data_IF_200636861059
#
_entry.id   IF_200636861059
#
_cell.length_a   1.000
_cell.length_b   1.000
_cell.length_c   1.000
_cell.angle_alpha   90.00
_cell.angle_beta   90.00
_cell.angle_gamma   90.00
#
_symmetry.space_group_name_H-M   'P 1'
#
loop_
_entity.id
_entity.type
_entity.pdbx_description
1 polymer ?
#
# COMPACT_ATOMS: atom_id res chain seq x y z
N UNK A 1 55.16 18.54 53.31
CA UNK A 1 54.89 18.89 54.27
C UNK A 1 53.37 17.82 53.61
N UNK A 2 53.33 16.72 53.63
CA UNK A 2 52.74 15.86 54.04
C UNK A 2 51.06 15.68 54.04
N UNK A 3 49.94 14.91 53.37
CA UNK A 3 50.54 13.61 53.88
C UNK A 3 49.67 12.38 52.64
N UNK A 4 49.91 11.74 52.80
CA UNK A 4 49.05 10.36 52.38
C UNK A 4 47.64 9.97 52.69
N UNK A 5 46.85 9.36 52.24
CA UNK A 5 45.58 9.38 52.32
C UNK A 5 45.02 8.10 51.47
N UNK A 6 45.73 6.44 51.57
CA UNK A 6 45.11 5.56 51.01
C UNK A 6 43.80 4.75 51.18
N UNK A 7 43.00 4.36 50.28
CA UNK A 7 42.22 3.97 50.37
C UNK A 7 42.20 2.37 49.59
N UNK A 8 42.02 1.53 50.76
CA UNK A 8 42.09 0.10 50.29
C UNK A 8 41.14 -0.16 49.43
N UNK A 9 41.13 -1.04 48.42
CA UNK A 9 40.08 -1.77 47.71
C UNK A 9 39.96 -3.33 48.69
N UNK A 10 38.48 -3.87 48.84
CA UNK A 10 38.32 -4.92 49.39
C UNK A 10 38.30 -5.99 47.87
N UNK A 11 39.12 -7.47 47.74
CA UNK A 11 38.68 -8.09 46.69
C UNK A 11 37.01 -8.66 46.91
N UNK A 12 36.09 -8.56 46.30
CA UNK A 12 35.29 -9.54 45.96
C UNK A 12 35.00 -10.92 45.43
N UNK A 13 35.41 -12.20 46.10
CA UNK A 13 35.40 -13.28 45.91
C UNK A 13 34.46 -13.80 44.86
N UNK A 14 34.42 -14.32 43.74
CA UNK A 14 33.48 -15.71 43.32
C UNK A 14 33.33 -16.74 44.11
N UNK A 15 31.92 -16.53 44.93
CA UNK A 15 31.19 -17.73 45.62
C UNK A 15 30.11 -17.07 45.98
N UNK A 16 28.86 -17.11 45.85
CA UNK A 16 27.92 -16.63 45.92
C UNK A 16 27.01 -16.28 45.43
N UNK A 17 26.54 -17.43 44.52
CA UNK A 17 24.99 -17.25 43.18
C UNK A 17 25.15 -18.32 42.55
N UNK A 18 24.58 -19.91 43.25
CA UNK A 18 24.20 -20.88 43.01
C UNK A 18 23.36 -20.94 43.58
N UNK A 19 21.85 -20.56 43.34
CA UNK A 19 20.49 -21.46 44.03
C UNK A 19 19.51 -20.43 43.22
N UNK A 20 18.61 -21.82 43.02
CA UNK A 20 17.49 -20.75 42.24
C UNK A 20 17.13 -20.60 40.90
N UNK A 21 17.11 -21.34 39.72
CA UNK A 21 17.05 -21.43 38.59
C UNK A 21 15.42 -21.77 38.44
N UNK A 22 14.26 -20.64 38.85
CA UNK A 22 13.09 -20.89 38.95
C UNK A 22 12.55 -20.78 37.28
N UNK A 23 12.36 -21.39 36.37
CA UNK A 23 11.52 -20.47 34.94
C UNK A 23 9.96 -19.94 34.92
N UNK A 24 10.66 -18.88 34.86
CA UNK A 24 9.36 -17.82 35.19
C UNK A 24 9.13 -17.36 33.55
N UNK A 25 8.76 -18.08 32.52
CA UNK A 25 8.21 -17.34 31.05
C UNK A 25 7.21 -16.39 31.40
N UNK A 26 7.97 -15.27 31.04
CA UNK A 26 6.73 -14.31 31.33
C UNK A 26 6.09 -13.98 29.68
N UNK A 27 5.45 -14.82 29.18
CA UNK A 27 4.61 -14.30 28.18
C UNK A 27 3.74 -13.26 28.60
N UNK A 28 4.46 -11.96 28.20
CA UNK A 28 3.81 -10.61 28.23
C UNK A 28 2.86 -10.95 27.51
N UNK A 29 1.31 -11.66 27.80
CA UNK A 29 -0.20 -11.01 27.08
C UNK A 29 -0.50 -10.14 28.19
N UNK A 30 -0.34 -8.74 27.27
CA UNK A 30 -0.88 -7.72 28.11
C UNK A 30 -2.20 -7.73 28.18
N UNK A 31 -3.02 -7.74 29.43
CA UNK A 31 -4.12 -8.78 29.23
C UNK A 31 -5.65 -6.84 28.67
N UNK A 32 -5.94 -7.88 28.34
CA UNK A 32 -7.29 -6.97 27.22
C UNK A 32 -8.00 -6.47 27.75
N UNK A 33 -8.01 -6.57 29.10
CA UNK A 33 -8.63 -5.19 30.33
C UNK A 33 -8.53 -4.34 30.79
N UNK A 34 -7.15 -3.83 29.93
CA UNK A 34 -6.59 -2.34 30.93
C UNK A 34 -6.85 -1.29 29.23
N UNK A 35 -7.96 -1.62 28.05
CA UNK A 35 -7.85 -1.08 27.52
C UNK A 35 -9.57 -0.79 27.44
N UNK A 36 -10.68 -1.39 28.31
CA UNK A 36 -11.93 -1.17 28.37
C UNK A 36 -12.07 -0.48 29.05
N UNK A 37 -11.92 0.17 29.86
CA UNK A 37 -12.35 1.48 31.19
C UNK A 37 -13.08 2.38 30.01
N UNK A 38 -12.63 2.70 29.73
CA UNK A 38 -13.25 4.30 28.82
C UNK A 38 -13.74 4.13 27.03
N UNK A 39 -13.58 2.87 26.48
CA UNK A 39 -14.13 2.59 25.01
C UNK A 39 -14.75 1.48 24.85
N UNK A 40 -16.36 1.35 25.03
CA UNK A 40 -17.48 -0.03 25.10
C UNK A 40 -17.15 -0.81 23.81
N UNK A 41 -16.60 0.26 22.69
CA UNK A 41 -16.12 -0.12 21.72
C UNK A 41 -15.02 -1.08 20.97
N UNK A 42 -14.37 -0.74 22.05
CA UNK A 42 -12.80 -0.82 21.90
C UNK A 42 -12.32 -2.81 21.55
N UNK A 43 -13.24 -3.49 21.77
CA UNK A 43 -12.80 -4.91 20.92
C UNK A 43 -13.45 -5.03 20.34
N UNK A 44 -14.49 -4.69 19.41
CA UNK A 44 -15.61 -4.58 18.06
C UNK A 44 -14.71 -3.92 17.09
N UNK A 45 -13.97 -2.18 17.73
CA UNK A 45 -12.84 -1.87 16.94
C UNK A 45 -11.34 -2.65 16.79
N UNK A 46 -11.15 -3.23 17.37
CA UNK A 46 -10.07 -3.88 17.13
C UNK A 46 -10.03 -5.17 16.11
N UNK A 47 -11.41 -5.77 16.72
CA UNK A 47 -11.86 -7.16 15.14
C UNK A 47 -12.01 -6.30 13.94
N UNK A 48 -12.86 -5.40 13.91
CA UNK A 48 -12.63 -4.31 12.62
C UNK A 48 -11.94 -4.00 11.69
N UNK A 49 -10.60 -3.55 12.59
CA UNK A 49 -9.51 -3.11 11.88
C UNK A 49 -8.71 -4.13 11.75
N UNK A 50 -8.59 -5.29 12.43
CA UNK A 50 -7.86 -6.54 11.92
C UNK A 50 -8.47 -6.81 10.27
N UNK A 51 -10.30 -7.23 10.78
CA UNK A 51 -10.70 -8.09 9.23
C UNK A 51 -10.92 -7.16 8.70
N UNK A 52 -11.07 -5.53 8.21
CA UNK A 52 -11.67 -4.54 7.04
C UNK A 52 -10.86 -4.73 6.23
N UNK A 53 -9.17 -4.99 6.07
CA UNK A 53 -8.55 -5.66 4.99
C UNK A 53 -8.55 -6.88 4.11
N UNK A 54 -9.17 -7.80 5.12
CA UNK A 54 -9.40 -9.18 4.40
C UNK A 54 -10.91 -8.65 3.87
N UNK A 55 -11.72 -7.88 3.92
CA UNK A 55 -12.97 -7.80 3.62
C UNK A 55 -12.78 -6.68 1.85
N UNK A 56 -11.79 -5.53 2.08
CA UNK A 56 -11.37 -5.10 1.21
C UNK A 56 -10.47 -5.73 -0.41
N UNK A 57 -9.53 -6.54 0.02
CA UNK A 57 -8.87 -7.78 -0.29
C UNK A 57 -9.99 -8.21 -1.30
N UNK A 58 -10.86 -9.27 -0.57
CA UNK A 58 -12.11 -9.89 -1.30
C UNK A 58 -12.95 -9.30 -2.29
N UNK A 59 -13.65 -7.85 -2.02
CA UNK A 59 -14.10 -6.92 -2.36
C UNK A 59 -13.65 -6.37 -4.06
N UNK A 60 -12.07 -6.47 -3.88
CA UNK A 60 -11.24 -5.71 -4.79
C UNK A 60 -11.01 -7.07 -6.05
N UNK A 61 -10.74 -7.94 -5.40
CA UNK A 61 -10.48 -9.26 -6.36
C UNK A 61 -11.74 -9.96 -6.85
N UNK A 62 -13.02 -10.01 -6.13
CA UNK A 62 -14.30 -9.84 -7.16
C UNK A 62 -14.44 -9.04 -8.21
N UNK A 63 -14.11 -7.50 -7.69
CA UNK A 63 -14.45 -6.50 -8.92
C UNK A 63 -13.62 -6.66 -9.83
N UNK A 64 -12.38 -7.37 -9.97
CA UNK A 64 -11.60 -7.05 -11.27
C UNK A 64 -11.92 -8.46 -11.57
N UNK A 65 -12.11 -9.81 -11.21
CA UNK A 65 -12.49 -10.54 -11.84
C UNK A 65 -13.61 -10.72 -12.69
N UNK A 66 -14.64 -9.68 -12.33
CA UNK A 66 -15.98 -9.02 -12.98
C UNK A 66 -15.41 -8.05 -14.30
N UNK A 67 -14.54 -7.77 -13.92
CA UNK A 67 -14.26 -6.43 -15.27
C UNK A 67 -13.91 -7.49 -16.56
N UNK A 68 -13.05 -8.98 -16.47
CA UNK A 68 -12.28 -9.84 -17.02
C UNK A 68 -13.58 -10.40 -17.72
N UNK A 69 -15.05 -10.35 -17.33
CA UNK A 69 -16.00 -10.92 -18.00
C UNK A 69 -16.17 -12.25 -17.46
N UNK A 70 -15.72 -12.84 -17.25
CA UNK A 70 -15.81 -14.37 -16.46
C UNK A 70 -15.68 -15.14 -15.53
N UNK A 71 -16.81 -15.48 -14.69
CA UNK A 71 -16.86 -15.73 -13.06
C UNK A 71 -15.70 -16.58 -13.27
N UNK A 72 -14.41 -16.54 -12.09
CA UNK A 72 -13.71 -17.42 -11.73
C UNK A 72 -11.94 -16.99 -12.60
N UNK A 73 -11.61 -16.39 -12.92
CA UNK A 73 -10.25 -15.58 -13.10
C UNK A 73 -9.20 -15.70 -12.27
N UNK A 74 -9.28 -16.52 -11.18
CA UNK A 74 -8.08 -16.73 -10.39
C UNK A 74 -6.89 -17.27 -11.12
N UNK A 75 -6.01 -16.57 -11.16
CA UNK A 75 -4.45 -17.14 -11.86
C UNK A 75 -4.40 -16.86 -13.47
N UNK A 76 -4.99 -15.39 -13.18
CA UNK A 76 -5.05 -15.07 -14.59
C UNK A 76 -5.04 -13.39 -14.29
N UNK A 77 -4.12 -13.33 -15.58
CA UNK A 77 -3.37 -11.97 -15.46
C UNK A 77 -4.22 -10.80 -15.92
N UNK A 78 -5.13 -9.76 -15.98
CA UNK A 78 -5.54 -8.45 -15.72
C UNK A 78 -4.63 -7.76 -16.32
N UNK A 79 -4.49 -6.96 -17.84
CA UNK A 79 -3.87 -6.24 -18.63
C UNK A 79 -4.54 -5.00 -18.34
N UNK A 80 -4.20 -3.75 -18.25
CA UNK A 80 -4.98 -2.47 -18.02
C UNK A 80 -3.23 -1.48 -19.33
N UNK A 81 -3.80 -1.64 -20.42
CA UNK A 81 -2.73 -1.29 -21.56
C UNK A 81 -3.16 0.29 -21.45
N UNK A 82 -3.33 0.92 -20.75
CA UNK A 82 -3.77 2.55 -21.24
C UNK A 82 -3.61 3.12 -19.47
N UNK A 83 -3.05 4.42 -19.72
CA UNK A 83 -2.57 5.16 -18.61
C UNK A 83 -4.03 5.50 -17.88
N UNK A 84 -4.25 6.04 -16.58
CA UNK A 84 -5.39 6.62 -16.13
C UNK A 84 -5.74 7.97 -16.39
N UNK A 85 -6.69 8.23 -17.09
CA UNK A 85 -7.11 9.85 -17.36
C UNK A 85 -8.17 10.28 -16.51
N UNK A 86 -8.51 11.77 -17.05
CA UNK A 86 -9.74 12.31 -16.22
C UNK A 86 -11.33 11.00 -16.33
N UNK A 87 -11.23 10.46 -17.42
CA UNK A 87 -12.14 9.34 -17.16
C UNK A 87 -12.22 7.98 -16.07
N UNK A 88 -11.44 7.84 -15.56
CA UNK A 88 -10.92 6.95 -14.69
C UNK A 88 -11.50 7.19 -13.54
N UNK A 89 -12.60 6.40 -13.17
CA UNK A 89 -13.50 7.16 -12.08
C UNK A 89 -13.82 5.82 -11.16
N UNK A 90 -13.34 4.83 -11.90
CA UNK A 90 -13.43 3.42 -10.88
C UNK A 90 -12.17 3.20 -9.82
N UNK A 91 -11.22 3.84 -9.28
CA UNK A 91 -10.44 3.77 -8.30
C UNK A 91 -10.43 5.50 -8.19
N UNK A 92 -9.83 5.56 -6.63
CA UNK A 92 -9.61 7.16 -6.20
C UNK A 92 -8.13 7.20 -6.25
N UNK A 93 -7.57 8.83 -6.70
CA UNK A 93 -6.58 9.07 -6.98
C UNK A 93 -5.58 7.75 -7.67
N UNK A 94 -5.91 7.18 -8.76
CA UNK A 94 -6.19 6.92 -10.10
C UNK A 94 -4.10 7.34 -10.14
N UNK A 95 -3.12 6.30 -10.40
CA UNK A 95 -1.81 6.67 -10.84
C UNK A 95 -2.14 6.74 -12.29
N UNK A 96 -1.37 7.76 -13.36
CA UNK A 96 -1.13 7.97 -14.26
C UNK A 96 0.22 8.09 -15.15
N UNK A 97 1.33 6.95 -13.85
CA UNK A 97 2.61 6.90 -14.69
C UNK A 97 2.93 5.79 -14.83
N UNK A 98 2.46 4.77 -14.77
CA UNK A 98 2.21 2.88 -14.88
C UNK A 98 1.18 2.59 -15.84
N UNK A 99 1.73 1.48 -16.39
CA UNK A 99 0.42 0.96 -16.49
C UNK A 99 0.40 -0.11 -15.86
N UNK A 100 -0.61 -1.21 -15.82
CA UNK A 100 -0.88 -2.33 -14.70
C UNK A 100 -0.90 -3.76 -15.28
N UNK A 101 -0.70 -4.48 -14.53
CA UNK A 101 -1.35 -6.21 -14.78
C UNK A 101 -1.12 -6.55 -13.36
N UNK A 102 -2.64 -7.13 -13.31
CA UNK A 102 -3.42 -7.71 -11.89
C UNK A 102 -3.65 -8.93 -12.21
N UNK A 103 -3.09 -10.12 -11.20
CA UNK A 103 -3.77 -11.06 -10.93
C UNK A 103 -3.68 -11.72 -9.72
N UNK A 104 -5.54 -12.28 -9.18
CA UNK A 104 -5.44 -12.85 -8.34
C UNK A 104 -4.97 -14.25 -8.37
N UNK A 105 -3.93 -14.66 -7.18
CA UNK A 105 -3.55 -16.13 -7.04
C UNK A 105 -4.60 -17.16 -6.12
N UNK A 106 -4.96 -17.93 -6.21
CA UNK A 106 -5.40 -19.05 -5.23
C UNK A 106 -4.63 -19.89 -5.43
N UNK A 107 -3.42 -20.00 -4.40
CA UNK A 107 -2.61 -21.21 -4.23
C UNK A 107 -2.65 -22.00 -3.07
N UNK A 108 -4.03 -22.49 -2.94
CA UNK A 108 -4.69 -23.66 -1.74
C UNK A 108 -4.35 -25.23 -3.19
N UNK A 109 -4.01 -24.45 -4.35
CA UNK A 109 -4.07 -26.26 -5.36
C UNK A 109 -2.44 -26.21 -5.46
N UNK A 110 -1.71 -25.69 -5.53
CA UNK A 110 -0.07 -25.90 -4.89
C UNK A 110 0.05 -24.61 -5.61
N UNK A 111 1.67 -23.97 -5.83
CA UNK A 111 2.41 -23.38 -6.66
C UNK A 111 2.26 -22.48 -7.86
N UNK A 112 1.80 -21.14 -8.04
CA UNK A 112 1.98 -21.18 -9.47
C UNK A 112 3.37 -20.30 -9.54
N UNK A 113 3.98 -20.27 -11.23
CA UNK A 113 4.99 -19.67 -11.66
C UNK A 113 4.65 -18.34 -11.99
N UNK A 114 5.83 -17.42 -11.75
CA UNK A 114 6.16 -16.18 -12.59
C UNK A 114 7.10 -16.46 -14.13
N UNK A 115 6.67 -15.90 -14.63
CA UNK A 115 7.66 -15.87 -15.56
C UNK A 115 7.76 -13.96 -15.94
N UNK A 116 9.07 -13.91 -15.83
CA UNK A 116 9.15 -12.03 -15.73
C UNK A 116 10.12 -11.76 -16.98
N UNK A 117 10.28 -10.25 -17.23
CA UNK A 117 11.53 -10.55 -18.60
C UNK A 117 12.85 -9.66 -17.88
N UNK A 118 13.60 -9.62 -18.70
CA UNK A 118 14.69 -9.24 -17.79
C UNK A 118 14.53 -7.09 -18.92
N UNK A 119 14.54 -6.28 -17.48
CA UNK A 119 14.44 -4.98 -17.96
C UNK A 119 15.42 -4.23 -17.03
N UNK A 120 16.12 -3.27 -18.17
CA UNK A 120 16.71 -2.53 -17.47
C UNK A 120 16.52 -0.88 -17.84
N UNK A 121 16.03 -0.71 -18.70
CA UNK A 121 15.78 1.02 -19.73
C UNK A 121 14.52 1.54 -18.80
N UNK A 122 13.59 0.61 -18.43
CA UNK A 122 12.53 1.50 -17.46
C UNK A 122 12.12 0.85 -15.64
N UNK A 123 11.37 1.35 -15.15
CA UNK A 123 10.84 0.47 -13.92
C UNK A 123 9.86 -0.36 -13.80
N UNK A 124 9.88 -1.45 -13.43
CA UNK A 124 9.79 -2.09 -13.38
C UNK A 124 9.35 -2.80 -11.80
N UNK A 125 7.66 -3.01 -11.17
CA UNK A 125 7.77 -3.83 -9.73
C UNK A 125 6.59 -4.32 -10.39
N UNK A 126 6.87 -5.75 -10.32
CA UNK A 126 5.65 -6.86 -9.83
C UNK A 126 5.82 -7.59 -8.10
N UNK A 127 5.02 -6.55 -7.33
CA UNK A 127 4.84 -7.06 -6.09
C UNK A 127 3.75 -8.28 -5.56
N UNK A 128 4.31 -8.84 -4.80
CA UNK A 128 2.94 -10.23 -4.85
C UNK A 128 2.55 -9.00 -2.77
N UNK A 129 1.45 -9.74 -2.94
CA UNK A 129 0.96 -9.59 -1.37
C UNK A 129 -0.38 -10.46 -0.63
N UNK A 130 0.02 -10.77 0.40
CA UNK A 130 -0.86 -11.58 0.60
C UNK A 130 -2.76 -10.86 1.30
N UNK A 131 -3.34 -12.31 1.45
CA UNK A 131 -4.25 -11.23 1.70
C UNK A 131 -4.99 -10.59 2.92
N UNK A 132 -3.57 -9.59 3.52
CA UNK A 132 -3.98 -9.11 4.36
C UNK A 132 -2.87 -7.66 3.76
N UNK A 133 -2.28 -7.45 2.89
CA UNK A 133 -1.82 -6.91 1.96
C UNK A 133 -0.17 -6.64 2.26
N UNK A 134 0.16 -7.17 3.30
CA UNK A 134 1.68 -7.32 3.21
C UNK A 134 2.41 -7.78 2.17
N UNK A 135 3.20 -7.02 1.69
CA UNK A 135 4.19 -7.10 0.60
C UNK A 135 5.19 -8.12 0.83
N UNK A 136 4.97 -9.19 0.81
CA UNK A 136 6.10 -10.43 0.77
C UNK A 136 7.37 -10.77 0.15
N UNK A 137 7.17 -10.59 -1.56
CA UNK A 137 7.74 -10.45 -1.96
C UNK A 137 7.43 -9.11 -3.57
N UNK A 138 8.75 -9.64 -4.34
CA UNK A 138 9.06 -8.08 -5.44
C UNK A 138 9.84 -8.81 -6.47
N UNK A 139 9.58 -8.53 -7.45
CA UNK A 139 10.48 -9.01 -8.98
C UNK A 139 10.52 -7.53 -9.38
N UNK A 140 11.81 -7.20 -10.48
CA UNK A 140 12.29 -6.29 -11.26
C UNK A 140 13.45 -5.17 -10.67
N UNK A 141 13.21 -3.89 -10.83
CA UNK A 141 14.05 -3.11 -11.18
C UNK A 141 14.91 -2.75 -9.57
N UNK A 142 14.32 -2.80 -8.89
CA UNK A 142 14.75 -2.92 -7.12
C UNK A 142 15.36 -4.18 -6.66
N UNK A 143 14.48 -5.23 -6.62
CA UNK A 143 14.34 -6.64 -6.09
C UNK A 143 15.21 -7.56 -6.47
N UNK A 144 15.25 -7.42 -8.09
CA UNK A 144 16.11 -8.54 -8.68
C UNK A 144 17.14 -7.45 -9.43
N UNK A 145 16.93 -6.41 -9.60
CA UNK A 145 18.04 -5.86 -10.42
C UNK A 145 17.85 -5.51 -11.88
N UNK A 146 16.61 -5.58 -11.99
CA UNK A 146 15.71 -5.72 -13.11
C UNK A 146 16.12 -7.16 -14.29
N UNK A 147 16.83 -8.00 -13.34
CA UNK A 147 16.58 -9.40 -14.17
C UNK A 147 15.32 -9.88 -13.88
N UNK A 148 14.82 -11.01 -15.14
CA UNK A 148 13.58 -11.48 -15.31
C UNK A 148 14.30 -12.99 -14.91
N UNK A 149 13.26 -13.94 -15.34
CA UNK A 149 13.46 -15.50 -14.94
C UNK A 149 11.78 -16.03 -14.55
N UNK A 150 12.13 -17.26 -14.18
CA UNK A 150 11.46 -17.82 -13.42
C UNK A 150 11.43 -18.11 -11.75
N UNK A 151 9.82 -17.79 -11.27
CA UNK A 151 10.06 -17.28 -9.83
C UNK A 151 8.51 -18.40 -9.23
N UNK A 152 8.53 -19.11 -8.49
CA UNK A 152 7.39 -20.21 -7.69
C UNK A 152 6.92 -19.35 -6.83
N UNK A 153 5.72 -19.02 -6.71
CA UNK A 153 4.86 -18.40 -5.67
C UNK A 153 4.15 -19.44 -4.59
N UNK A 154 4.57 -19.72 -3.75
CA UNK A 154 3.70 -20.97 -3.13
C UNK A 154 2.63 -20.44 -1.83
N UNK A 155 2.25 -20.95 -1.54
CA UNK A 155 0.75 -20.86 -0.39
C UNK A 155 1.83 -21.51 1.04
N UNK A 156 1.04 -21.35 2.04
CA UNK A 156 1.55 -22.09 3.49
C UNK A 156 1.68 -23.28 3.63
N UNK A 157 0.86 -24.10 2.81
CA UNK A 157 0.56 -25.62 3.34
C UNK A 157 1.72 -26.06 2.19
N UNK A 158 2.36 -25.53 1.36
CA UNK A 158 3.16 -26.29 0.36
C UNK A 158 4.20 -26.54 1.02
N UNK A 159 4.35 -28.12 0.52
CA UNK A 159 5.88 -28.66 0.74
C UNK A 159 6.51 -29.43 0.34
N UNK A 160 6.34 -29.28 -1.43
CA UNK A 160 7.21 -29.45 -2.42
C UNK A 160 8.25 -28.67 -2.79
N UNK A 161 9.12 -29.06 -4.00
CA UNK A 161 10.25 -28.49 -3.97
C UNK A 161 10.48 -27.97 -5.48
N UNK A 162 10.41 -26.32 -5.58
CA UNK A 162 10.86 -26.17 -6.69
C UNK A 162 11.75 -26.88 -8.08
N UNK A 163 12.06 -26.41 -8.91
CA UNK A 163 12.59 -26.88 -10.22
C UNK A 163 14.23 -26.64 -9.66
N UNK A 164 15.35 -27.12 -9.89
CA UNK A 164 16.82 -26.17 -9.29
C UNK A 164 16.83 -25.15 -9.99
N UNK A 165 16.99 -24.22 -9.31
CA UNK A 165 17.53 -22.82 -9.67
C UNK A 165 16.65 -22.04 -9.92
N UNK A 166 15.02 -21.98 -9.69
CA UNK A 166 14.41 -21.48 -9.62
C UNK A 166 13.63 -20.78 -7.93
N UNK A 167 13.93 -19.93 -7.89
CA UNK A 167 13.23 -19.12 -6.30
C UNK A 167 12.06 -19.11 -6.11
N UNK A 168 11.72 -19.45 -4.61
CA UNK A 168 10.26 -19.96 -4.05
C UNK A 168 9.85 -18.61 -3.12
N UNK A 169 8.80 -17.89 -3.57
CA UNK A 169 8.24 -16.74 -2.72
C UNK A 169 6.63 -18.00 -1.89
N UNK A 170 7.43 -17.73 -0.25
CA UNK A 170 6.37 -18.09 0.01
C UNK A 170 5.34 -16.74 0.65
N UNK A 171 3.68 -17.17 0.13
CA UNK A 171 3.04 -16.46 1.33
C UNK A 171 2.38 -16.79 2.47
N UNK A 172 1.96 -16.08 3.08
CA UNK A 172 1.50 -16.57 4.68
C UNK A 172 -0.49 -17.20 4.69
N UNK A 173 -0.74 -16.51 3.25
CA UNK A 173 -1.67 -16.98 3.25
C UNK A 173 -2.04 -17.66 1.33
N UNK A 174 -3.44 -18.21 1.34
CA UNK A 174 -3.35 -19.12 0.02
C UNK A 174 -4.13 -17.98 -1.33
N UNK A 175 -4.31 -16.51 -0.46
CA UNK A 175 -5.17 -16.18 -1.71
C UNK A 175 -3.91 -14.63 -1.58
N UNK A 176 -3.45 -14.67 -2.80
CA UNK A 176 -2.16 -13.48 -3.00
C UNK A 176 -2.92 -13.07 -4.23
N UNK A 177 -2.58 -11.59 -3.96
CA UNK A 177 -2.75 -10.61 -5.14
C UNK A 177 -1.04 -10.29 -5.56
N UNK A 178 -1.01 -10.23 -6.77
CA UNK A 178 0.36 -9.89 -7.49
C UNK A 178 -0.33 -8.73 -8.64
N UNK A 179 0.63 -7.77 -8.57
CA UNK A 179 0.43 -6.30 -8.86
C UNK A 179 1.55 -5.87 -9.62
N UNK A 180 1.82 -5.79 -10.97
CA UNK A 180 3.28 -5.40 -11.60
C UNK A 180 2.84 -3.99 -11.96
N UNK A 181 3.39 -3.07 -12.23
CA UNK A 181 4.03 -1.87 -12.39
C UNK A 181 5.11 -1.63 -13.57
N UNK A 182 4.70 -1.17 -14.73
CA UNK A 182 5.46 -0.59 -15.74
C UNK A 182 5.66 0.88 -16.14
N UNK A 183 6.26 1.35 -15.76
CA UNK A 183 6.63 3.11 -15.70
C UNK A 183 6.22 3.24 -17.67
N UNK A 184 5.92 3.97 -18.27
CA UNK A 184 5.37 4.43 -19.24
C UNK A 184 6.35 6.02 -19.04
N UNK A 185 7.05 6.83 -20.21
CA UNK A 185 7.62 7.76 -20.31
C UNK A 185 6.76 8.40 -21.67
N UNK A 186 5.54 9.13 -20.96
CA UNK A 186 4.67 9.42 -22.18
C UNK A 186 3.64 8.97 -23.03
N UNK A 187 2.84 9.30 -23.97
CA UNK A 187 2.05 8.57 -24.40
C UNK A 187 2.91 8.29 -25.78
N UNK A 188 3.91 8.61 -26.56
CA UNK A 188 4.70 7.82 -27.11
C UNK A 188 5.40 6.10 -27.14
N UNK A 189 5.18 6.09 -25.37
CA UNK A 189 6.22 5.31 -24.89
C UNK A 189 5.49 3.84 -24.60
N UNK A 190 3.81 4.46 -24.45
CA UNK A 190 2.73 3.27 -24.54
C UNK A 190 3.41 1.62 -24.99
N UNK A 191 3.19 1.58 -26.72
CA UNK A 191 3.40 0.44 -27.03
C UNK A 191 4.95 -0.39 -26.66
N UNK A 192 6.00 0.24 -26.30
CA UNK A 192 7.06 -0.49 -25.56
C UNK A 192 6.63 -0.67 -24.18
N UNK A 193 6.08 0.00 -23.35
CA UNK A 193 5.32 -0.53 -21.77
C UNK A 193 4.87 -1.43 -22.20
N UNK A 194 3.89 -1.36 -23.05
CA UNK A 194 2.91 -2.79 -23.85
C UNK A 194 3.66 -4.00 -23.78
N UNK A 195 4.70 -4.16 -24.77
CA UNK A 195 5.75 -5.38 -24.76
C UNK A 195 6.59 -5.47 -23.66
N UNK A 196 6.54 -5.03 -22.86
CA UNK A 196 7.09 -5.59 -21.37
C UNK A 196 6.33 -6.18 -21.08
N UNK A 197 4.82 -5.78 -21.01
CA UNK A 197 3.69 -6.09 -20.43
C UNK A 197 3.27 -7.60 -20.93
N UNK A 198 3.73 -7.81 -21.90
CA UNK A 198 3.06 -9.41 -22.62
C UNK A 198 3.91 -10.22 -22.50
N UNK A 199 5.10 -9.81 -21.58
CA UNK A 199 6.48 -10.80 -21.34
C UNK A 199 5.81 -11.01 -19.64
N UNK A 200 4.80 -10.30 -19.24
CA UNK A 200 4.69 -11.23 -17.82
C UNK A 200 3.78 -11.69 -18.37
N UNK A 201 3.97 -13.25 -17.40
CA UNK A 201 2.76 -14.42 -17.44
C UNK A 201 2.92 -15.20 -16.15
N UNK A 202 1.85 -15.74 -15.62
CA UNK A 202 1.71 -17.10 -14.57
C UNK A 202 1.32 -18.38 -15.63
N UNK A 203 1.83 -19.04 -15.01
CA UNK A 203 1.46 -20.22 -15.25
C UNK A 203 1.22 -21.28 -14.04
N UNK A 204 0.55 -22.29 -14.33
CA UNK A 204 -0.09 -23.44 -13.31
C UNK A 204 1.32 -24.92 -13.63
N UNK A 205 2.60 -24.83 -12.32
CA UNK A 205 3.28 -26.24 -12.57
C UNK A 205 2.30 -27.21 -12.76
N UNK A 206 2.71 -28.44 -13.77
CA UNK A 206 2.15 -29.53 -13.79
C UNK A 206 1.25 -30.36 -12.42
N UNK A 207 0.17 -30.91 -12.24
CA UNK A 207 -0.10 -31.41 -11.04
C UNK A 207 -0.84 -30.70 -10.11
N UNK A 208 -0.96 -29.52 -10.37
CA UNK A 208 -1.80 -28.66 -9.61
C UNK A 208 -3.66 -28.85 -10.27
N UNK A 209 -4.11 -28.56 -8.75
CA UNK A 209 -5.65 -28.35 -8.74
C UNK A 209 -6.16 -27.40 -9.28
N UNK A 210 -7.11 -26.81 -9.75
CA UNK A 210 -7.64 -26.06 -10.13
C UNK A 210 -8.11 -25.02 -8.83
N UNK A 211 -8.28 -23.96 -9.30
CA UNK A 211 -8.89 -22.77 -8.15
C UNK A 211 -10.01 -22.56 -7.64
N UNK A 212 -9.94 -22.70 -6.20
CA UNK A 212 -11.43 -22.80 -5.98
C UNK A 212 -12.03 -20.94 -5.56
N UNK A 213 -13.09 -20.57 -5.91
CA UNK A 213 -13.72 -19.52 -6.39
C UNK A 213 -14.23 -19.37 -5.01
N UNK A 214 -14.64 -17.86 -4.83
CA UNK A 214 -15.51 -17.55 -3.91
C UNK A 214 -17.05 -17.86 -3.81
N UNK A 215 -17.51 -18.50 -2.48
CA UNK A 215 -18.93 -18.25 -2.32
C UNK A 215 -19.78 -17.64 -1.82
N UNK A 216 -18.94 -16.66 -0.95
CA UNK A 216 -19.46 -15.35 -1.18
C UNK A 216 -19.31 -14.11 -1.53
N UNK A 217 -20.21 -13.27 -2.20
CA UNK A 217 -19.90 -12.13 -2.74
C UNK A 217 -19.67 -10.87 -1.80
N UNK A 218 -18.91 -10.28 -1.87
CA UNK A 218 -18.38 -9.19 -0.84
C UNK A 218 -19.51 -7.92 -1.96
N UNK A 219 -20.34 -7.18 -0.67
CA UNK A 219 -21.14 -5.78 -1.23
C UNK A 219 -20.33 -5.07 -1.34
N UNK A 220 -20.71 -3.96 -2.39
CA UNK A 220 -20.03 -3.01 -2.33
C UNK A 220 -19.79 -1.89 -1.19
N UNK A 221 -20.22 -1.57 -0.39
CA UNK A 221 -20.08 -0.84 0.66
C UNK A 221 -19.59 -1.48 2.10
N UNK A 222 -19.45 -2.48 2.31
CA UNK A 222 -19.03 -3.37 3.67
C UNK A 222 -19.29 -3.12 4.69
N UNK A 223 -21.28 -2.61 4.72
CA UNK A 223 -21.80 -2.20 5.59
C UNK A 223 -22.94 -3.57 6.55
N UNK A 224 -23.04 -4.09 5.63
CA UNK A 224 -24.18 -5.86 5.73
C UNK A 224 -23.34 -6.56 6.70
N UNK A 225 -23.40 -6.63 8.30
CA UNK A 225 -23.00 -7.52 9.10
C UNK A 225 -22.24 -8.45 8.82
N UNK A 226 -23.84 -9.67 8.14
CA UNK A 226 -23.48 -10.67 8.05
C UNK A 226 -22.58 -11.12 6.72
N UNK A 227 -22.87 -10.07 5.66
CA UNK A 227 -21.89 -10.36 4.63
C UNK A 227 -20.82 -10.15 5.14
N UNK A 228 -20.23 -8.89 5.83
CA UNK A 228 -18.91 -8.55 6.41
C UNK A 228 -18.18 -10.29 6.76
N UNK A 229 -18.98 -10.51 7.60
CA UNK A 229 -18.26 -11.14 8.63
C UNK A 229 -18.57 -12.94 7.57
N UNK A 230 -19.50 -13.11 7.04
CA UNK A 230 -19.09 -14.42 6.06
C UNK A 230 -18.11 -14.19 4.65
N UNK A 231 -17.77 -12.78 4.44
CA UNK A 231 -16.59 -12.90 3.68
C UNK A 231 -15.06 -12.87 3.81
N UNK A 232 -15.22 -12.10 5.35
CA UNK A 232 -14.04 -11.71 6.32
C UNK A 232 -13.70 -13.86 6.49
N UNK A 233 -14.74 -14.63 7.07
CA UNK A 233 -14.63 -15.60 7.42
C UNK A 233 -13.84 -16.46 6.52
N UNK A 234 -14.91 -16.61 5.23
CA UNK A 234 -14.64 -17.43 3.96
C UNK A 234 -13.05 -17.26 3.40
N UNK A 235 -12.18 -15.76 3.54
CA UNK A 235 -10.90 -15.70 3.06
C UNK A 235 -10.08 -16.50 4.39
N UNK A 236 -10.56 -16.06 5.74
CA UNK A 236 -9.66 -17.12 7.07
C UNK A 236 -9.65 -18.70 6.60
N UNK A 237 -10.62 -19.10 6.33
CA UNK A 237 -10.57 -20.41 6.02
C UNK A 237 -10.22 -21.11 5.06
N UNK A 238 -9.92 -20.42 3.52
CA UNK A 238 -9.09 -20.58 2.39
C UNK A 238 -7.49 -20.75 3.15
N UNK A 239 -7.70 -20.15 4.08
CA UNK A 239 -5.70 -20.48 4.26
C UNK A 239 -5.89 -21.16 5.65
N UNK A 240 -6.06 -22.69 5.84
CA UNK A 240 -6.57 -23.66 6.96
C UNK A 240 -5.56 -23.60 7.86
N UNK A 241 -4.24 -23.50 7.35
CA UNK A 241 -2.98 -23.92 8.38
C UNK A 241 -2.52 -22.04 9.35
N UNK A 242 -3.45 -21.39 9.05
CA UNK A 242 -3.42 -20.13 9.86
C UNK A 242 -2.14 -19.35 9.78
N UNK A 243 -1.16 -19.26 9.28
CA UNK A 243 -0.09 -18.43 9.51
C UNK A 243 -0.21 -17.04 9.61
N UNK A 244 1.24 -16.46 9.54
CA UNK A 244 1.35 -14.82 9.93
C UNK A 244 0.24 -14.62 10.85
N UNK A 245 -0.58 -13.10 10.11
CA UNK A 245 -1.59 -12.81 10.44
C UNK A 245 -2.85 -13.59 10.96
N UNK A 246 -3.11 -14.56 9.90
CA UNK A 246 -4.04 -15.40 10.22
C UNK A 246 -4.46 -16.28 11.49
N UNK A 247 -3.14 -16.55 11.94
CA UNK A 247 -2.62 -17.16 13.57
C UNK A 247 -3.63 -16.23 14.33
N UNK A 248 -3.66 -14.85 14.15
CA UNK A 248 -4.42 -13.86 15.52
C UNK A 248 -5.75 -14.17 15.24
N UNK A 249 -6.30 -14.91 14.01
CA UNK A 249 -8.18 -14.64 14.17
C UNK A 249 -8.66 -15.01 15.06
N UNK A 250 -8.21 -16.17 15.61
CA UNK A 250 -8.65 -16.73 17.20
C UNK A 250 -8.88 -15.99 18.33
N UNK A 251 -8.06 -14.43 18.26
CA UNK A 251 -8.17 -13.73 19.22
C UNK A 251 -9.31 -13.00 19.04
N UNK A 252 -10.14 -12.99 17.86
CA UNK A 252 -11.48 -12.29 17.74
C UNK A 252 -12.58 -13.10 17.61
N UNK A 253 -12.99 -14.07 18.09
CA UNK A 253 -13.71 -15.13 17.76
C UNK A 253 -14.70 -14.42 18.46
N UNK A 254 -14.84 -14.21 19.57
CA UNK A 254 -16.29 -13.48 20.53
C UNK A 254 -16.73 -12.56 19.66
N UNK A 255 -15.95 -11.68 18.60
CA UNK A 255 -16.64 -11.16 17.45
C UNK A 255 -16.78 -11.60 16.31
N UNK A 256 -16.96 -13.15 16.38
CA UNK A 256 -17.41 -13.98 14.93
C UNK A 256 -16.51 -13.73 13.54
N UNK A 257 -15.21 -13.42 14.51
CA UNK A 257 -13.54 -13.40 12.98
C UNK A 257 -13.37 -14.66 13.23
N UNK A 258 -12.61 -15.54 12.70
CA UNK A 258 -11.93 -16.91 12.63
C UNK A 258 -12.67 -18.14 13.14
N UNK A 259 -14.21 -18.00 13.39
CA UNK A 259 -14.91 -19.26 13.75
C UNK A 259 -15.56 -19.69 12.53
N UNK A 260 -16.17 -21.12 12.45
CA UNK A 260 -17.40 -21.48 11.99
C UNK A 260 -18.82 -21.43 12.84
N UNK A 261 -18.93 -20.65 13.81
CA UNK A 261 -20.31 -20.62 14.13
C UNK A 261 -20.93 -19.51 13.55
N UNK A 262 -22.18 -19.75 13.57
CA UNK A 262 -22.97 -18.60 13.00
C UNK A 262 -23.18 -17.13 14.17
N UNK A 263 -23.00 -16.22 13.67
CA UNK A 263 -23.65 -14.98 14.19
C UNK A 263 -24.54 -14.91 15.07
N UNK A 264 -24.79 -14.24 16.27
CA UNK A 264 -25.96 -14.51 16.97
C UNK A 264 -26.69 -13.18 16.50
N UNK A 265 -27.90 -13.19 16.80
CA UNK A 265 -28.48 -11.73 16.82
C UNK A 265 -27.61 -10.55 17.08
N UNK A 266 -27.72 -10.22 18.32
CA UNK A 266 -26.99 -9.66 19.16
C UNK A 266 -25.28 -9.07 18.58
N UNK A 267 -24.76 -9.87 18.27
CA UNK A 267 -23.40 -9.60 17.43
C UNK A 267 -24.15 -9.16 15.99
N UNK A 268 -24.65 -9.52 15.30
CA UNK A 268 -25.01 -8.79 14.11
C UNK A 268 -25.54 -7.16 14.63
N UNK A 269 -26.52 -6.87 15.29
CA UNK A 269 -26.73 -5.56 15.73
C UNK A 269 -25.07 -4.98 15.97
N UNK A 270 -24.90 -5.46 17.25
CA UNK A 270 -23.40 -4.87 17.35
C UNK A 270 -22.72 -4.51 15.96
N UNK A 271 -22.00 -5.37 15.34
CA UNK A 271 -21.65 -5.20 13.96
C UNK A 271 -22.35 -4.43 13.22
N UNK A 272 -23.47 -4.01 12.77
CA UNK A 272 -24.47 -3.23 12.09
C UNK A 272 -24.03 -2.27 12.40
N UNK A 273 -24.33 -1.70 13.88
CA UNK A 273 -24.27 -0.40 14.86
C UNK A 273 -22.44 0.51 14.44
N UNK A 274 -21.68 -0.82 14.40
CA UNK A 274 -20.29 -0.51 14.15
C UNK A 274 -19.84 0.22 13.33
N UNK A 275 -20.07 -1.05 11.94
CA UNK A 275 -19.56 -1.20 10.79
C UNK A 275 -19.48 0.49 10.08
N UNK A 276 -20.79 1.52 10.02
CA UNK A 276 -20.54 2.51 9.61
C UNK A 276 -19.60 3.79 10.51
N UNK A 277 -19.62 3.18 12.00
CA UNK A 277 -18.53 4.69 12.72
C UNK A 277 -17.02 4.10 12.55
N UNK A 278 -16.75 2.69 12.30
CA UNK A 278 -15.36 2.24 12.06
C UNK A 278 -15.10 2.88 10.60
N UNK A 279 -15.91 2.79 9.44
CA UNK A 279 -15.50 3.22 8.50
C UNK A 279 -15.17 4.61 8.34
N UNK A 280 -16.01 5.61 9.28
CA UNK A 280 -15.91 6.87 9.19
C UNK A 280 -14.54 7.13 9.81
N UNK A 281 -14.27 6.29 10.67
CA UNK A 281 -13.22 6.54 11.55
C UNK A 281 -11.52 6.29 10.15
N UNK A 282 -11.57 5.44 9.74
CA UNK A 282 -10.62 5.18 8.68
C UNK A 282 -10.77 6.33 7.83
N UNK A 283 -12.00 6.69 7.32
CA UNK A 283 -11.98 7.91 6.68
C UNK A 283 -11.42 9.02 7.03
N UNK A 284 -11.49 9.38 8.51
CA UNK A 284 -10.68 10.49 8.81
C UNK A 284 -9.49 10.18 8.91
N UNK A 285 -9.15 9.15 9.66
CA UNK A 285 -7.84 8.64 10.14
C UNK A 285 -6.58 8.50 8.81
N UNK A 286 -7.08 8.25 7.43
CA UNK A 286 -6.52 8.80 6.34
C UNK A 286 -5.92 9.31 5.60
N UNK A 287 -6.32 10.88 6.38
CA UNK A 287 -5.81 11.97 6.43
C UNK A 287 -4.44 12.20 6.97
N UNK A 288 -4.26 11.49 7.64
CA UNK A 288 -2.75 11.88 8.60
C UNK A 288 -1.90 12.49 9.06
N UNK A 289 -3.21 13.30 9.73
CA UNK A 289 -3.22 14.75 9.89
C UNK A 289 -1.80 15.11 11.14
N UNK A 290 -1.25 14.11 11.48
CA UNK A 290 -0.20 14.07 12.66
C UNK A 290 1.55 13.84 11.83
N UNK A 291 0.95 13.78 10.78
CA UNK A 291 2.26 13.40 10.20
C UNK A 291 2.15 14.66 8.86
N UNK A 292 2.01 16.04 9.06
CA UNK A 292 2.18 16.84 8.20
C UNK A 292 3.73 17.91 8.76
N UNK A 293 4.11 18.17 7.30
CA UNK A 293 5.15 18.41 7.54
C UNK A 293 5.38 19.58 5.88
N UNK A 294 5.48 21.06 5.60
CA UNK A 294 5.03 21.69 5.06
C UNK A 294 4.41 21.60 4.34
N UNK A 295 2.94 21.11 5.09
CA UNK A 295 1.45 21.22 4.15
C UNK A 295 1.44 19.67 3.71
N UNK A 296 2.30 19.11 3.79
CA UNK A 296 2.46 17.77 3.20
C UNK A 296 2.40 16.44 4.49
N UNK A 297 1.27 15.70 3.91
CA UNK A 297 0.71 14.73 4.52
C UNK A 297 2.39 13.16 4.45
N UNK A 298 2.58 12.82 5.20
CA UNK A 298 4.30 11.75 4.87
C UNK A 298 2.91 10.47 5.08
N UNK A 299 3.26 9.56 4.35
CA UNK A 299 2.80 8.23 4.81
C UNK A 299 3.26 7.62 6.25
N UNK A 300 2.84 6.85 7.04
CA UNK A 300 3.49 6.52 8.49
C UNK A 300 4.19 5.38 7.58
N UNK A 301 5.11 5.00 9.15
CA UNK A 301 5.97 4.14 8.67
C UNK A 301 5.40 2.62 8.62
N UNK A 302 5.92 1.59 8.04
CA UNK A 302 5.17 0.21 7.66
C UNK A 302 4.08 0.55 6.80
N UNK A 303 4.13 1.23 5.79
CA UNK A 303 3.00 0.79 4.44
C UNK A 303 3.45 -0.09 3.76
N UNK A 304 2.88 -0.98 3.44
CA UNK A 304 3.11 -2.38 2.31
C UNK A 304 3.82 -3.30 3.43
N UNK A 305 3.99 -3.71 4.68
CA UNK A 305 4.85 -4.08 5.31
C UNK A 305 4.19 -3.92 7.29
N UNK A 306 2.85 -4.09 7.06
CA UNK A 306 2.01 -3.17 8.27
C UNK A 306 2.30 -4.02 9.68
N UNK A 307 2.44 -5.57 9.68
CA UNK A 307 2.74 -6.43 10.67
C UNK A 307 1.63 -6.71 11.71
N UNK A 308 1.60 -6.36 12.87
CA UNK A 308 0.25 -6.33 13.60
C UNK A 308 -0.23 -4.99 13.67
N UNK A 309 0.05 -4.04 12.99
CA UNK A 309 -0.70 -2.42 12.96
C UNK A 309 -2.01 -2.72 12.23
N UNK A 310 -2.96 -3.21 12.52
CA UNK A 310 -4.12 -3.26 12.19
C UNK A 310 -4.89 -2.27 11.40
N UNK A 311 -4.53 -1.23 12.61
CA UNK A 311 -5.42 0.07 12.20
C UNK A 311 -4.48 0.68 10.93
N UNK A 312 -3.33 0.87 11.04
CA UNK A 312 -2.60 1.40 9.77
C UNK A 312 -2.81 0.62 8.40
N UNK A 313 -3.03 -1.07 8.07
CA UNK A 313 -3.51 -1.98 7.29
C UNK A 313 -4.84 -1.34 7.10
N UNK A 314 -5.30 -1.20 7.84
CA UNK A 314 -6.72 -1.00 7.64
C UNK A 314 -7.24 0.42 7.25
N UNK A 315 -6.44 1.24 7.32
CA UNK A 315 -6.33 2.70 6.65
C UNK A 315 -6.01 3.01 5.20
N UNK A 316 -4.74 2.17 4.98
CA UNK A 316 -4.35 1.91 3.82
C UNK A 316 -4.94 0.75 3.08
N UNK A 317 -5.91 -0.36 3.31
CA UNK A 317 -6.99 -0.75 2.67
C UNK A 317 -8.11 -0.04 2.00
N UNK A 318 -8.70 0.54 2.81
CA UNK A 318 -9.34 1.97 2.39
C UNK A 318 -9.20 3.15 1.11
N UNK A 319 -7.66 3.67 1.68
CA UNK A 319 -7.55 4.46 0.69
C UNK A 319 -6.74 4.78 -0.23
N UNK A 320 -5.92 3.23 -0.38
CA UNK A 320 -4.12 3.48 -1.14
C UNK A 320 -3.83 1.36 -1.01
N UNK A 321 -5.24 0.79 -1.27
CA UNK A 321 -4.80 -0.83 -1.16
C UNK A 321 -4.18 -0.76 -2.03
N UNK A 322 -3.26 -1.84 -1.90
CA UNK A 322 -2.29 -2.26 -2.38
C UNK A 322 -0.93 -1.38 -3.22
N UNK A 323 -0.62 -0.24 -2.06
CA UNK A 323 0.25 0.35 -1.81
C UNK A 323 1.69 -0.54 -1.58
N UNK A 324 2.70 0.16 -2.13
CA UNK A 324 4.42 -0.79 -2.13
C UNK A 324 4.89 -0.55 -0.73
N UNK A 325 5.94 -1.29 -0.37
CA UNK A 325 6.34 -1.17 1.03
C UNK A 325 7.42 0.79 0.59
N UNK A 326 7.74 0.96 1.42
CA UNK A 326 8.31 2.54 1.47
C UNK A 326 9.55 2.05 0.62
N UNK A 327 10.38 1.01 0.69
CA UNK A 327 11.84 0.90 -0.01
C UNK A 327 11.70 0.71 -1.42
N UNK A 328 10.43 0.64 -1.93
CA UNK A 328 9.75 0.28 -3.28
C UNK A 328 9.23 1.87 -3.86
N UNK A 329 8.53 2.55 -3.19
CA UNK A 329 7.67 3.87 -3.26
C UNK A 329 7.44 4.36 -2.01
N UNK A 330 7.70 5.85 -2.01
CA UNK A 330 7.20 6.73 -1.08
C UNK A 330 6.13 7.53 -1.39
N UNK A 331 5.06 8.09 -0.85
CA UNK A 331 4.04 8.65 -0.97
C UNK A 331 3.51 9.99 -0.10
N UNK A 332 3.23 10.97 -0.59
CA UNK A 332 3.28 12.52 0.24
C UNK A 332 2.09 13.03 -0.61
N UNK A 333 1.10 13.68 0.56
CA UNK A 333 -0.15 14.23 -0.29
C UNK A 333 -0.17 15.85 0.53
N UNK A 334 -0.36 16.54 -0.53
CA UNK A 334 -0.77 17.46 0.02
C UNK A 334 -2.66 18.62 -0.01
N UNK A 335 -3.12 18.55 0.61
CA UNK A 335 -4.53 19.36 0.77
C UNK A 335 -4.47 20.70 0.60
N UNK A 336 -2.75 20.83 1.81
CA UNK A 336 -3.36 22.27 2.45
C UNK A 336 -1.85 23.15 1.97
N UNK A 337 -1.76 24.34 1.65
CA UNK A 337 -0.39 25.25 1.69
C UNK A 337 0.28 25.38 2.71
N UNK A 338 1.70 26.19 2.46
CA UNK A 338 2.35 26.34 3.42
C UNK A 338 1.77 26.88 4.78
N UNK A 339 0.95 27.79 4.85
CA UNK A 339 -0.02 28.46 5.67
C UNK A 339 -0.81 27.70 6.42
N UNK A 340 -0.89 26.09 6.20
CA UNK A 340 -2.74 25.83 6.40
C UNK A 340 -4.16 25.70 5.98
N UNK A 341 -4.15 26.77 4.84
CA UNK A 341 -5.03 27.12 3.89
C UNK A 341 -5.34 25.72 3.03
N UNK A 342 -6.37 25.39 2.58
CA UNK A 342 -6.60 24.90 1.56
C UNK A 342 -5.96 24.65 0.24
N UNK A 343 -5.97 24.14 -0.42
CA UNK A 343 -5.62 24.33 -1.93
C UNK A 343 -6.96 24.30 -2.39
N UNK A 344 -6.82 25.01 -3.37
CA UNK A 344 -7.97 25.24 -4.17
C UNK A 344 -7.21 25.31 -5.76
N UNK A 345 -7.90 25.36 -6.64
CA UNK A 345 -7.91 25.84 -8.41
C UNK A 345 -8.06 27.66 -8.67
N UNK A 346 -9.10 27.84 -7.79
CA UNK A 346 -8.99 29.56 -7.80
C UNK A 346 -7.65 30.49 -7.47
N UNK A 347 -6.90 29.36 -6.74
CA UNK A 347 -5.14 30.36 -6.37
C UNK A 347 -3.99 29.58 -7.40
N UNK A 348 -3.46 30.28 -7.83
CA UNK A 348 -2.09 30.10 -8.31
C UNK A 348 -0.91 29.58 -7.09
N UNK A 349 -0.05 28.65 -7.02
CA UNK A 349 0.72 28.03 -6.86
C UNK A 349 2.14 27.55 -6.91
N UNK A 350 3.40 27.78 -6.20
CA UNK A 350 4.51 27.51 -7.03
C UNK A 350 5.34 26.56 -5.78
N UNK A 351 5.29 25.43 -6.77
CA UNK A 351 6.03 24.49 -5.78
C UNK A 351 8.14 24.19 -6.56
N UNK A 352 8.68 24.59 -5.67
CA UNK A 352 10.10 25.15 -5.87
C UNK A 352 10.53 23.56 -5.68
N UNK A 353 11.27 22.75 -6.60
CA UNK A 353 12.14 21.53 -6.32
C UNK A 353 13.33 22.04 -6.32
N UNK A 354 14.12 21.48 -5.27
CA UNK A 354 15.79 22.16 -4.74
C UNK A 354 16.55 21.33 -6.37
N UNK A 355 17.84 21.97 -6.23
CA UNK A 355 18.65 21.06 -7.34
C UNK A 355 18.88 19.85 -6.90
N UNK A 356 18.96 19.04 -8.16
CA UNK A 356 18.86 17.38 -7.53
C UNK A 356 17.84 16.97 -7.74
N UNK A 357 16.53 17.81 -7.12
CA UNK A 357 15.20 16.76 -7.37
C UNK A 357 15.20 16.29 -6.36
N UNK A 358 13.33 15.59 -6.42
CA UNK A 358 13.53 14.73 -5.23
C UNK A 358 14.17 13.01 -5.33
N UNK A 359 14.47 13.22 -3.78
CA UNK A 359 15.38 11.86 -4.02
C UNK A 359 15.25 10.28 -4.18
N UNK A 360 14.93 10.17 -5.70
CA UNK A 360 14.55 8.74 -6.30
C UNK A 360 15.14 8.03 -6.80
N UNK A 361 15.72 7.07 -7.16
CA UNK A 361 16.65 6.44 -7.80
C UNK A 361 15.97 6.02 -9.65
N UNK A 362 14.50 5.60 -9.10
CA UNK A 362 13.83 5.29 -10.51
C UNK A 362 13.29 6.81 -11.03
N UNK A 363 11.83 7.23 -10.76
CA UNK A 363 11.65 8.68 -10.67
C UNK A 363 11.15 8.85 -9.59
N UNK A 364 10.11 10.13 -9.83
CA UNK A 364 9.37 10.96 -8.99
C UNK A 364 8.19 11.66 -10.13
N UNK A 365 7.12 11.20 -9.90
CA UNK A 365 5.86 12.35 -10.15
C UNK A 365 4.79 13.18 -9.17
N UNK A 366 4.55 14.44 -9.54
CA UNK A 366 3.60 14.72 -8.81
C UNK A 366 2.18 14.95 -9.44
N UNK A 367 1.39 14.26 -8.84
CA UNK A 367 0.08 14.18 -9.76
C UNK A 367 -1.06 15.01 -9.27
N UNK A 368 -2.20 15.73 -10.29
CA UNK A 368 -2.93 16.45 -9.78
C UNK A 368 -4.50 15.74 -9.71
N UNK A 369 -5.12 15.95 -8.85
CA UNK A 369 -6.47 15.68 -8.66
C UNK A 369 -7.33 16.66 -8.07
N UNK A 370 -8.81 16.56 -8.50
CA UNK A 370 -9.96 17.20 -8.07
C UNK A 370 -10.83 16.14 -7.06
N UNK A 371 -10.86 16.78 -5.64
CA UNK A 371 -11.04 16.75 -5.00
C UNK A 371 -12.39 16.82 -4.40
N UNK A 372 -13.03 15.52 -4.64
CA UNK A 372 -15.13 15.69 -4.62
C UNK A 372 -15.23 15.15 -3.43
N UNK A 373 -16.64 16.27 -2.93
CA UNK A 373 -17.76 16.22 -2.05
C UNK A 373 -17.36 15.12 -0.68
N UNK A 374 -17.14 13.84 -1.21
CA UNK A 374 -17.54 12.38 -1.04
C UNK A 374 -16.32 12.13 -0.47
N UNK A 375 -15.31 12.54 -0.65
CA UNK A 375 -14.11 12.45 -0.21
C UNK A 375 -12.86 11.52 -1.16
N UNK A 376 -13.41 11.49 -2.17
CA UNK A 376 -12.90 10.54 -3.62
C UNK A 376 -11.83 11.60 -4.23
N UNK A 377 -11.26 11.94 -4.89
CA UNK A 377 -10.22 11.74 -5.67
C UNK A 377 -9.62 11.46 -7.07
N UNK A 378 -9.97 12.62 -8.38
CA UNK A 378 -9.60 12.04 -9.61
C UNK A 378 -8.71 13.43 -10.39
N UNK A 379 -8.48 12.33 -11.39
CA UNK A 379 -7.98 13.80 -12.47
C UNK A 379 -8.56 14.71 -13.31
N UNK A 380 -7.81 15.58 -13.33
CA UNK A 380 -8.63 16.95 -13.61
C UNK A 380 -8.37 16.93 -15.15
N UNK A 381 -9.94 16.68 -16.30
CA UNK A 381 -9.64 17.03 -17.46
C UNK A 381 -8.66 18.21 -17.77
N UNK A 382 -7.79 18.69 -18.28
CA UNK A 382 -7.07 19.83 -19.36
C UNK A 382 -6.68 19.77 -20.22
N UNK A 383 -6.42 20.93 -21.05
CA UNK A 383 -6.50 20.94 -21.98
C UNK A 383 -5.02 21.06 -22.74
N UNK A 384 -4.68 19.62 -22.32
CA UNK A 384 -2.86 19.23 -22.99
C UNK A 384 -2.78 17.85 -21.92
N UNK A 385 -3.71 18.00 -21.86
CA UNK A 385 -3.98 16.14 -21.41
C UNK A 385 -2.39 15.91 -20.08
N UNK A 386 -1.87 16.51 -19.43
CA UNK A 386 -1.42 16.41 -18.25
C UNK A 386 -1.80 16.32 -16.87
N UNK A 387 -1.46 15.52 -16.44
CA UNK A 387 -2.21 14.78 -14.98
C UNK A 387 -1.50 14.46 -13.75
N UNK A 388 0.12 14.64 -14.14
CA UNK A 388 1.43 14.37 -13.55
C UNK A 388 2.22 15.30 -14.57
N UNK A 389 3.48 15.71 -13.50
CA UNK A 389 4.67 16.36 -13.54
C UNK A 389 6.02 15.73 -13.04
N UNK A 390 6.82 15.56 -13.25
CA UNK A 390 7.91 14.99 -12.59
C UNK A 390 9.13 15.00 -13.27
N UNK A 391 10.29 14.56 -13.03
CA UNK A 391 11.76 14.78 -13.44
C UNK A 391 11.96 13.30 -15.07
N UNK A 392 10.99 13.20 -15.63
CA UNK A 392 10.49 12.15 -16.84
C UNK A 392 9.95 13.72 -17.61
N UNK A 393 8.99 14.68 -17.09
CA UNK A 393 8.46 15.09 -17.93
C UNK A 393 9.51 16.20 -19.09
N UNK A 394 9.13 15.60 -20.63
CA UNK A 394 9.91 16.85 -21.55
C UNK A 394 9.79 18.25 -21.68
N UNK A 395 10.79 18.91 -21.61
CA UNK A 395 10.82 20.28 -21.86
C UNK A 395 11.09 21.07 -20.32
N UNK A 396 11.16 20.54 -19.66
CA UNK A 396 11.00 20.98 -18.01
C UNK A 396 12.44 22.10 -17.82
N UNK A 397 11.88 22.98 -17.72
CA UNK A 397 12.80 24.17 -17.47
C UNK A 397 13.03 24.41 -15.94
N UNK A 398 14.31 24.61 -15.83
CA UNK A 398 15.24 24.69 -14.51
C UNK A 398 15.51 25.91 -14.70
N UNK A 399 15.51 26.58 -13.11
CA UNK A 399 16.09 27.90 -12.78
C UNK A 399 17.66 27.76 -13.25
N UNK A 400 18.52 28.95 -12.85
CA UNK A 400 20.22 29.10 -12.95
C UNK A 400 20.89 28.16 -11.77
N UNK A 401 19.88 27.77 -10.89
CA UNK A 401 20.45 27.96 -9.65
C UNK A 401 20.44 25.85 -9.38
N UNK A 402 19.76 25.35 -10.78
CA UNK A 402 19.38 24.00 -11.22
C UNK A 402 18.19 23.61 -10.10
N UNK A 403 17.30 24.31 -9.69
CA UNK A 403 15.83 24.34 -9.35
C UNK A 403 14.85 24.13 -10.14
N UNK A 404 13.80 23.24 -9.62
CA UNK A 404 12.46 23.28 -10.88
C UNK A 404 11.63 24.34 -10.21
N UNK A 405 11.11 24.93 -10.95
CA UNK A 405 9.58 25.58 -10.34
C UNK A 405 8.26 24.97 -11.03
N UNK A 406 7.32 24.27 -10.23
CA UNK A 406 6.76 23.84 -11.04
C UNK A 406 5.00 25.27 -10.38
N UNK A 407 4.33 25.00 -11.72
CA UNK A 407 3.04 26.12 -12.13
C UNK A 407 1.91 25.52 -11.82
N UNK A 408 1.51 25.46 -10.35
CA UNK A 408 -0.06 25.12 -10.14
C UNK A 408 -0.65 25.81 -10.30
N UNK A 409 -1.74 26.28 -11.07
CA UNK A 409 -2.60 27.03 -11.27
C UNK A 409 -3.61 26.27 -12.80
N UNK A 410 -4.64 27.14 -12.53
CA UNK A 410 -5.82 27.08 -13.50
C UNK A 410 -5.60 27.02 -15.39
N UNK A 411 -5.47 28.73 -15.34
CA UNK A 411 -4.78 29.32 -16.45
C UNK A 411 -3.32 28.92 -17.18
N UNK A 412 -2.62 28.75 -17.80
CA UNK A 412 -1.54 28.07 -18.63
C UNK A 412 -0.77 29.49 -18.05
N UNK A 413 0.48 29.42 -17.40
CA UNK A 413 1.56 30.79 -16.92
C UNK A 413 2.13 31.00 -18.55
N UNK A 414 2.70 32.28 -18.43
CA UNK A 414 2.90 32.78 -19.51
C UNK A 414 4.55 32.44 -19.87
N UNK A 415 4.94 32.95 -20.32
CA UNK A 415 6.87 32.86 -20.75
C UNK A 415 7.07 31.17 -20.75
N UNK A 416 8.49 31.12 -20.21
CA UNK A 416 9.39 30.02 -20.06
C UNK A 416 8.94 29.04 -18.74
N UNK A 417 7.92 29.46 -18.69
CA UNK A 417 7.51 28.71 -17.29
C UNK A 417 6.01 27.85 -17.64
N UNK A 418 5.54 28.05 -18.73
CA UNK A 418 4.38 27.18 -19.35
C UNK A 418 5.00 25.71 -19.69
N UNK A 419 6.18 25.35 -19.77
CA UNK A 419 7.01 24.31 -19.77
C UNK A 419 6.77 23.31 -18.57
N UNK A 420 6.41 23.91 -17.13
CA UNK A 420 6.46 23.73 -16.24
C UNK A 420 4.88 23.66 -15.23
N UNK A 421 3.65 23.78 -16.21
CA UNK A 421 2.42 24.13 -15.76
C UNK A 421 2.18 22.48 -15.35
N UNK A 422 1.07 22.41 -14.45
CA UNK A 422 0.73 21.40 -13.88
C UNK A 422 -0.86 21.73 -13.62
N UNK A 423 -1.65 21.62 -14.60
CA UNK A 423 -3.25 22.30 -14.56
C UNK A 423 -3.48 21.71 -13.50
N UNK A 424 -4.87 22.67 -13.03
CA UNK A 424 -5.38 22.68 -11.42
C UNK A 424 -7.01 22.80 -11.99
N UNK A 425 -7.80 22.14 -11.47
CA UNK A 425 -9.35 22.36 -11.10
C UNK A 425 -9.62 23.75 -10.65
N UNK A 426 -11.01 23.52 -11.10
CA UNK A 426 -11.81 25.14 -10.90
C UNK A 426 -11.95 25.16 -9.35
N UNK A 427 -12.14 24.29 -8.63
CA UNK A 427 -12.58 23.76 -7.00
C UNK A 427 -11.40 23.40 -5.81
N UNK A 428 -11.76 22.58 -5.23
CA UNK A 428 -10.60 21.86 -4.41
C UNK A 428 -9.65 20.75 -4.67
N UNK A 429 -8.88 20.77 -5.19
CA UNK A 429 -7.86 20.01 -5.01
C UNK A 429 -6.68 19.35 -4.21
N UNK A 430 -5.61 18.59 -4.68
CA UNK A 430 -5.17 17.80 -3.56
C UNK A 430 -4.05 17.21 -4.70
N UNK A 431 -3.15 17.26 -4.51
CA UNK A 431 -1.58 16.50 -5.35
C UNK A 431 -1.22 15.59 -4.06
N UNK A 432 -0.55 14.74 -4.86
CA UNK A 432 0.11 13.46 -4.78
C UNK A 432 1.61 13.22 -5.57
N UNK A 433 2.19 13.11 -4.61
CA UNK A 433 4.13 13.16 -4.67
C UNK A 433 4.54 11.47 -4.80
N UNK A 434 4.89 11.40 -5.57
CA UNK A 434 5.05 9.46 -5.49
C UNK A 434 7.02 9.40 -5.65
N UNK A 435 7.46 9.09 -4.96
CA UNK A 435 8.97 8.99 -5.27
C UNK A 435 9.44 6.98 -5.31
N UNK A 436 9.58 6.87 -6.63
CA UNK A 436 10.10 5.61 -6.94
C UNK A 436 11.42 4.83 -6.55
N UNK A 437 11.91 4.18 -6.30
CA UNK A 437 13.11 3.80 -5.26
C UNK A 437 13.39 4.57 -4.90
N UNK A 438 12.90 5.54 -3.45
CA UNK A 438 13.58 6.49 -2.85
C UNK A 438 14.95 6.30 -2.27
N UNK A 439 15.58 7.42 -2.37
CA UNK A 439 17.13 7.38 -1.63
C UNK A 439 16.56 7.24 0.00
N UNK A 440 17.60 7.33 0.72
CA UNK A 440 17.81 6.71 2.33
C UNK A 440 17.39 8.05 2.60
N UNK A 441 17.89 9.18 2.38
CA UNK A 441 17.54 10.36 2.64
C UNK A 441 15.98 10.98 2.60
N UNK A 442 15.21 10.57 1.37
CA UNK A 442 13.93 10.31 1.41
C UNK A 442 13.34 9.82 2.46
N UNK A 443 13.39 8.37 2.83
CA UNK A 443 13.01 7.03 3.45
C UNK A 443 13.43 7.96 5.10
N UNK A 444 14.20 8.19 5.38
CA UNK A 444 15.15 8.61 6.89
C UNK A 444 14.09 9.74 6.82
N UNK A 445 13.55 10.51 6.53
CA UNK A 445 13.01 11.92 5.97
C UNK A 445 13.82 13.00 6.48
N UNK A 446 15.47 12.85 5.85
CA UNK A 446 15.99 13.90 6.17
C UNK A 446 15.58 15.01 5.09
N UNK A 447 15.62 14.47 3.75
CA UNK A 447 15.14 15.45 2.96
C UNK A 447 13.55 15.41 3.06
N UNK A 448 13.34 16.84 3.06
CA UNK A 448 11.62 17.15 3.59
C UNK A 448 11.07 17.43 2.25
N UNK A 449 9.57 17.75 1.79
CA UNK A 449 9.04 17.85 0.77
C UNK A 449 9.31 19.12 0.61
N UNK A 450 9.66 20.46 -0.17
CA UNK A 450 9.32 21.82 0.08
C UNK A 450 7.59 22.00 0.23
N UNK A 451 7.41 23.09 0.70
CA UNK A 451 6.12 23.72 0.60
C UNK A 451 5.57 24.34 -0.34
N UNK A 452 4.48 24.03 -1.01
CA UNK A 452 3.57 24.77 -1.55
C UNK A 452 3.08 26.34 -1.09
N UNK A 453 3.62 27.29 -2.16
CA UNK A 453 3.91 28.97 -1.97
C UNK A 453 2.39 29.71 -2.86
N UNK A 454 1.55 30.04 -2.49
CA UNK A 454 0.64 30.98 -2.85
C UNK A 454 1.14 31.99 -3.42
N UNK A 455 0.85 32.31 -4.98
CA UNK A 455 1.50 33.46 -5.39
C UNK A 455 0.33 34.26 -5.89
#
# INVERSE_FOLDING_TARGET
MISDGTSRSLPLTRRALLGTAGALSFGAALPARLLAADDPDAGIRAAFYYAFTLYEFARNEQALARCVGAPGTLNTIVRRSQLSDWRSRNVTAPNNDTIYSSCLLDLSGGPMELAAPTVRDRYLSIAFMNAFTDNFAYVGTRATNGNGGRFWIAGPEWQGTAPDGVPVFRSSTNDVWMLARILVDGPTDLPAAEAVQQQISISAPAGRHPPRGFTVAAQPQGTDAANFLAVVNELIRRSPGRQGELARAGQFAAWGIGTDQQPSPALLEAWTRFLPIGIKDLREGFLFRDLVVNGWSYQPRGVGNFGSNDRLRALVALGGIAALGEQEAMYFHANFDAHGARLSGQNAYRWRVPPGGVPAKAFWSLTMYDAQPDGRYYLVENPIGRYSIGDRTPDLVREPDGSTVICIQRERPEGRLAANWLPAPAGPMRLALRAYLPKEELIDRKWRVPPLEQV
#
